data_IF_202369026998
#
_entry.id   IF_202369026998
#
_cell.length_a   1.000
_cell.length_b   1.000
_cell.length_c   1.000
_cell.angle_alpha   90.00
_cell.angle_beta   90.00
_cell.angle_gamma   90.00
#
_symmetry.space_group_name_H-M   'P 1'
#
loop_
_entity.id
_entity.type
_entity.pdbx_description
1 polymer ?
#
# COMPACT_ATOMS: atom_id res chain seq x y z
N UNK A 1 -9.81 -16.10 10.49
CA UNK A 1 -11.25 -17.01 11.85
C UNK A 1 -11.32 -15.74 11.92
N UNK A 2 -11.00 -14.19 13.37
CA UNK A 2 -12.32 -13.50 13.46
C UNK A 2 -12.62 -12.55 11.87
N UNK A 3 -12.23 -12.70 11.11
CA UNK A 3 -13.08 -12.00 10.17
C UNK A 3 -14.11 -13.00 9.45
N UNK A 4 -14.28 -13.83 9.49
CA UNK A 4 -15.13 -14.91 9.36
C UNK A 4 -16.17 -14.71 10.37
N UNK A 5 -16.02 -14.69 11.82
CA UNK A 5 -17.12 -15.07 12.65
C UNK A 5 -17.54 -13.52 12.78
N UNK A 6 -16.65 -12.19 12.50
CA UNK A 6 -17.12 -11.27 12.39
C UNK A 6 -18.39 -11.04 11.31
N UNK A 7 -18.31 -11.43 10.05
CA UNK A 7 -19.43 -11.41 8.85
C UNK A 7 -20.29 -12.28 9.61
N UNK A 8 -20.22 -13.23 9.80
CA UNK A 8 -21.35 -14.37 10.30
C UNK A 8 -22.00 -13.48 11.42
N UNK A 9 -21.62 -12.85 12.87
CA UNK A 9 -22.34 -12.14 13.34
C UNK A 9 -22.87 -10.95 12.59
N UNK A 10 -22.30 -10.03 11.74
CA UNK A 10 -23.24 -8.81 10.96
C UNK A 10 -23.88 -9.72 9.75
N UNK A 11 -24.12 -10.52 9.65
CA UNK A 11 -25.43 -11.50 8.61
C UNK A 11 -26.59 -11.37 10.26
N UNK A 12 -26.39 -11.07 10.71
CA UNK A 12 -27.73 -11.23 11.88
C UNK A 12 -27.45 -10.20 13.17
N UNK A 13 -27.31 -9.22 12.08
CA UNK A 13 -26.81 -8.02 13.95
C UNK A 13 -28.41 -7.21 13.06
N UNK A 14 -29.18 -6.55 13.73
CA UNK A 14 -30.38 -5.74 13.86
C UNK A 14 -29.19 -4.09 13.63
N UNK A 15 -30.17 -3.42 12.27
CA UNK A 15 -29.65 -2.42 11.79
C UNK A 15 -29.25 -1.33 13.44
N UNK A 16 -30.25 -1.24 14.17
CA UNK A 16 -30.13 -0.45 15.53
C UNK A 16 -28.85 -0.72 16.33
N UNK A 17 -28.04 -2.47 16.57
CA UNK A 17 -26.86 -2.71 17.00
C UNK A 17 -26.03 -2.20 16.29
N UNK A 18 -26.02 -2.16 15.09
CA UNK A 18 -25.08 -2.05 14.16
C UNK A 18 -24.71 -0.06 13.77
N UNK A 19 -25.31 0.61 14.33
CA UNK A 19 -25.08 2.06 14.67
C UNK A 19 -24.16 1.81 15.70
N UNK A 20 -24.49 1.07 16.94
CA UNK A 20 -23.51 1.07 18.24
C UNK A 20 -21.97 0.50 17.75
N UNK A 21 -21.91 -0.09 16.92
CA UNK A 21 -20.45 -0.39 17.04
C UNK A 21 -19.92 -0.09 15.16
N UNK A 22 -20.67 0.11 14.64
CA UNK A 22 -20.02 0.66 13.57
C UNK A 22 -18.62 1.36 13.28
N UNK A 23 -18.52 2.47 14.27
CA UNK A 23 -17.39 3.59 14.08
C UNK A 23 -16.30 2.69 14.57
N UNK A 24 -16.04 1.75 15.33
CA UNK A 24 -14.61 1.00 15.95
C UNK A 24 -14.82 0.00 15.36
N UNK A 25 -15.54 -0.77 14.75
CA UNK A 25 -15.96 -1.94 13.76
C UNK A 25 -15.10 -1.22 12.37
N UNK A 26 -15.50 -0.23 11.86
CA UNK A 26 -14.95 -0.04 10.54
C UNK A 26 -13.48 0.74 10.43
N UNK A 27 -13.16 1.34 12.24
CA UNK A 27 -11.61 1.43 12.34
C UNK A 27 -10.53 0.18 11.94
N UNK A 28 -11.22 -0.80 12.49
CA UNK A 28 -10.93 -1.96 12.38
C UNK A 28 -10.40 -2.54 10.82
N UNK A 29 -11.97 -2.28 10.61
CA UNK A 29 -11.85 -2.63 9.12
C UNK A 29 -10.86 -2.26 8.28
N UNK A 30 -10.50 -0.76 8.18
CA UNK A 30 -9.55 0.09 7.72
C UNK A 30 -8.04 -0.53 8.11
N UNK A 31 -7.83 -1.12 9.17
CA UNK A 31 -6.35 -1.01 9.50
C UNK A 31 -6.14 -3.18 8.45
N UNK A 32 -7.61 -3.95 8.56
CA UNK A 32 -7.06 -4.74 8.20
C UNK A 32 -7.40 -4.63 5.96
N UNK A 33 -7.77 -3.91 5.73
CA UNK A 33 -7.78 -3.65 3.96
C UNK A 33 -6.55 -3.13 3.74
N UNK A 34 -5.68 -1.76 4.83
CA UNK A 34 -4.10 -1.74 4.54
C UNK A 34 -3.44 -2.84 5.00
N UNK A 35 -3.39 -4.48 5.62
CA UNK A 35 -2.99 -4.64 5.91
C UNK A 35 -1.54 -5.51 4.52
N UNK A 36 -0.80 -5.27 4.71
CA UNK A 36 0.55 -5.70 3.62
C UNK A 36 0.59 -7.46 3.62
N UNK A 37 -0.25 -8.11 4.23
CA UNK A 37 -0.70 -9.42 4.51
C UNK A 37 -1.65 -9.51 3.41
N UNK A 38 -1.24 -10.32 1.90
CA UNK A 38 -3.04 -10.38 1.15
C UNK A 38 -3.89 -11.19 1.83
N UNK A 39 -3.54 -12.28 2.78
CA UNK A 39 -4.83 -12.98 2.94
C UNK A 39 -5.59 -12.40 4.05
N UNK A 40 -5.58 -11.01 4.67
CA UNK A 40 -5.96 -10.48 5.68
C UNK A 40 -6.99 -9.35 4.81
N UNK A 41 -6.62 -8.59 3.83
CA UNK A 41 -6.68 -7.78 3.33
C UNK A 41 -7.89 -7.95 2.48
N UNK A 42 -7.75 -9.20 1.85
CA UNK A 42 -8.78 -10.30 1.13
C UNK A 42 -10.13 -10.46 1.69
N UNK A 43 -9.71 -11.01 2.49
CA UNK A 43 -10.97 -11.80 3.61
C UNK A 43 -11.47 -10.27 3.87
N UNK A 44 -10.99 -9.28 4.24
CA UNK A 44 -12.08 -7.91 4.82
C UNK A 44 -12.10 -7.40 3.26
N UNK A 45 -12.07 -7.30 2.43
CA UNK A 45 -12.73 -6.63 1.15
C UNK A 45 -13.70 -7.50 0.55
N UNK A 46 -13.36 -8.76 0.90
CA UNK A 46 -15.02 -9.93 0.56
C UNK A 46 -16.46 -9.00 1.31
N UNK A 47 -15.99 -8.64 2.51
CA UNK A 47 -17.62 -7.85 3.16
C UNK A 47 -17.82 -7.42 2.20
N UNK A 48 -17.19 -5.92 1.41
CA UNK A 48 -18.37 -5.91 -0.21
C UNK A 48 -18.93 -6.76 -0.78
N UNK A 49 -18.68 -7.99 -0.89
CA UNK A 49 -20.00 -8.90 -1.47
C UNK A 49 -21.05 -9.32 -0.96
N UNK A 50 -20.94 -8.90 0.45
CA UNK A 50 -22.21 -9.43 1.28
C UNK A 50 -23.51 -8.21 1.24
N UNK A 51 -24.73 -8.53 0.47
CA UNK A 51 -25.64 -7.44 0.46
C UNK A 51 -26.29 -6.93 1.30
N UNK A 52 -26.20 -7.65 3.06
CA UNK A 52 -26.67 -7.26 3.95
C UNK A 52 -26.04 -6.22 4.27
N UNK A 53 -24.81 -6.31 4.60
CA UNK A 53 -23.56 -5.53 5.04
C UNK A 53 -23.47 -4.36 4.11
N UNK A 54 -23.36 -4.25 2.68
CA UNK A 54 -23.61 -3.66 2.04
C UNK A 54 -24.85 -2.74 1.96
N UNK A 55 -25.68 -2.66 2.77
CA UNK A 55 -27.32 -1.94 2.77
C UNK A 55 -27.19 -1.27 4.06
N UNK A 56 -26.44 -1.80 5.05
CA UNK A 56 -26.05 -1.29 6.33
C UNK A 56 -25.09 -0.47 6.27
N UNK A 57 -24.04 -0.28 5.26
CA UNK A 57 -22.91 0.85 4.97
C UNK A 57 -23.84 1.72 4.23
N UNK A 58 -25.19 1.69 2.91
CA UNK A 58 -25.51 2.37 2.93
C UNK A 58 -26.09 3.26 3.36
N UNK A 59 -27.09 2.75 4.31
CA UNK A 59 -27.41 3.36 5.17
C UNK A 59 -26.96 4.51 6.39
N UNK A 60 -25.52 4.44 6.61
CA UNK A 60 -24.84 4.75 7.50
C UNK A 60 -23.34 5.12 6.41
N UNK A 61 -23.71 5.83 5.26
CA UNK A 61 -22.88 6.20 4.45
C UNK A 61 -21.67 7.22 5.00
N UNK A 62 -22.62 8.27 5.62
CA UNK A 62 -22.37 9.12 5.98
C UNK A 62 -20.78 9.32 6.88
N UNK A 63 -21.00 8.76 7.92
CA UNK A 63 -20.17 8.15 8.67
C UNK A 63 -18.97 6.81 8.17
N UNK A 64 -19.49 6.01 7.77
CA UNK A 64 -18.77 5.04 7.36
C UNK A 64 -17.65 5.62 6.05
N UNK A 65 -17.91 6.12 4.77
CA UNK A 65 -17.33 5.97 3.59
C UNK A 65 -16.03 7.31 4.16
N UNK A 66 -16.23 7.88 5.04
CA UNK A 66 -15.09 8.95 5.43
C UNK A 66 -13.86 8.09 6.53
N UNK A 67 -14.48 7.05 7.09
CA UNK A 67 -13.24 6.56 7.94
C UNK A 67 -12.39 5.32 6.72
N UNK A 68 -13.43 5.01 5.59
CA UNK A 68 -12.81 3.97 4.78
C UNK A 68 -11.86 4.36 3.99
N UNK A 69 -11.97 5.43 2.94
CA UNK A 69 -11.65 6.16 2.31
C UNK A 69 -10.44 6.00 2.53
N UNK A 70 -9.52 7.11 3.06
CA UNK A 70 -8.37 6.97 3.30
C UNK A 70 -7.61 6.03 3.05
N UNK A 71 -7.92 4.49 3.97
CA UNK A 71 -7.47 3.24 3.78
C UNK A 71 -7.64 2.76 2.33
N UNK A 72 -8.59 2.76 1.95
CA UNK A 72 -8.88 2.23 0.28
C UNK A 72 -7.88 3.35 -0.56
N UNK A 73 -8.20 4.91 -0.45
CA UNK A 73 -7.43 5.55 -1.70
C UNK A 73 -5.80 5.34 -1.43
N UNK A 74 -5.34 4.98 -0.29
CA UNK A 74 -3.72 4.94 -0.33
C UNK A 74 -3.75 3.44 -0.56
N UNK A 75 -3.77 2.62 -0.41
CA UNK A 75 -3.99 0.96 -0.84
C UNK A 75 -4.15 0.91 -2.29
N UNK A 76 -4.90 1.45 -3.02
CA UNK A 76 -5.55 1.87 -4.66
C UNK A 76 -3.68 1.85 -5.24
N UNK A 77 -3.06 2.60 -4.37
CA UNK A 77 -1.52 3.05 -5.33
C UNK A 77 -0.79 2.28 -4.76
N UNK A 78 -0.61 1.82 -3.56
CA UNK A 78 1.11 1.40 -2.81
C UNK A 78 0.60 -0.14 -2.63
N UNK A 79 -0.34 -0.85 -2.63
CA UNK A 79 -0.60 -2.57 -2.49
C UNK A 79 0.07 -3.55 -3.37
N UNK A 80 0.92 -4.26 -3.33
CA UNK A 80 1.85 -4.95 -3.74
C UNK A 80 1.10 -5.88 -4.96
N UNK A 81 0.08 -6.56 -4.22
CA UNK A 81 -0.85 -7.68 -4.84
C UNK A 81 -2.22 -6.57 -5.84
N UNK A 82 -2.47 -7.88 -7.29
CA UNK A 82 -3.29 -7.23 -8.34
C UNK A 82 -4.54 -7.07 -7.66
N UNK A 83 -4.49 -8.82 -7.07
CA UNK A 83 -5.74 -8.94 -7.01
C UNK A 83 -6.05 -8.45 -5.53
N UNK A 84 -5.74 -7.59 -4.75
CA UNK A 84 -6.10 -6.71 -3.96
C UNK A 84 -6.37 -4.95 -4.64
N UNK A 85 -5.56 -4.45 -5.07
CA UNK A 85 -5.63 -3.57 -5.83
C UNK A 85 -7.17 -3.63 -6.34
N UNK A 86 -7.62 -4.87 -7.54
CA UNK A 86 -8.85 -4.81 -8.18
C UNK A 86 -10.47 -5.03 -6.95
N UNK A 87 -9.87 -5.38 -6.01
CA UNK A 87 -10.77 -5.35 -4.60
C UNK A 87 -11.05 -4.14 -4.44
N UNK A 88 -10.16 -3.27 -4.07
CA UNK A 88 -10.19 -2.09 -3.48
C UNK A 88 -10.86 -0.96 -4.76
N UNK A 89 -10.47 -1.11 -5.76
CA UNK A 89 -10.84 -0.19 -6.76
C UNK A 89 -12.43 -0.54 -7.10
N UNK A 90 -13.00 -2.04 -6.90
CA UNK A 90 -14.48 -2.49 -6.47
C UNK A 90 -14.96 -1.80 -5.41
N UNK A 91 -14.58 -1.75 -4.01
CA UNK A 91 -14.90 -1.22 -3.06
C UNK A 91 -15.07 0.32 -3.40
N UNK A 92 -14.21 1.02 -4.00
CA UNK A 92 -14.20 2.57 -4.13
C UNK A 92 -15.21 2.87 -5.31
N UNK A 93 -15.48 2.02 -6.00
CA UNK A 93 -16.31 1.83 -7.02
C UNK A 93 -18.21 2.25 -6.32
N UNK A 94 -17.97 0.92 -4.73
CA UNK A 94 -19.53 1.07 -4.97
C UNK A 94 -19.28 2.09 -3.84
N UNK A 95 -18.10 2.60 -3.09
CA UNK A 95 -18.95 4.36 -2.51
C UNK A 95 -19.30 5.26 -3.24
N UNK A 96 -18.46 5.28 -4.30
CA UNK A 96 -19.10 6.17 -5.35
C UNK A 96 -20.56 6.23 -5.92
N UNK A 97 -20.72 5.11 -6.36
CA UNK A 97 -22.12 4.79 -6.94
C UNK A 97 -23.29 4.93 -5.61
N UNK A 98 -22.66 4.75 -4.19
CA UNK A 98 -23.74 5.08 -3.37
C UNK A 98 -24.15 6.46 -2.90
N UNK A 99 -23.01 7.52 -3.26
CA UNK A 99 -22.96 9.14 -2.34
C UNK A 99 -21.55 9.47 -3.26
N UNK A 100 -22.26 9.93 -4.42
CA UNK A 100 -20.84 10.70 -5.60
C UNK A 100 -20.66 12.09 -4.97
N UNK A 101 -21.50 12.66 -4.07
CA UNK A 101 -21.19 13.96 -3.58
C UNK A 101 -20.22 14.01 -2.19
N UNK A 102 -20.54 12.83 -1.47
CA UNK A 102 -19.74 12.64 -0.54
C UNK A 102 -18.57 11.45 -0.45
N UNK A 103 -18.27 11.05 -1.25
CA UNK A 103 -16.84 10.55 -2.10
C UNK A 103 -16.24 11.51 -2.91
N UNK A 104 -16.61 12.40 -3.64
CA UNK A 104 -15.89 14.04 -3.47
C UNK A 104 -15.34 14.79 -2.42
N UNK A 105 -16.20 14.73 -1.37
CA UNK A 105 -15.57 15.76 0.01
C UNK A 105 -15.01 15.10 0.70
N UNK A 106 -15.02 13.38 0.37
CA UNK A 106 -13.49 12.63 1.08
C UNK A 106 -12.14 12.64 0.56
N UNK A 107 -12.45 12.31 -0.68
CA UNK A 107 -11.32 12.48 -1.44
C UNK A 107 -10.41 13.79 -1.78
N UNK A 108 -11.20 15.42 -1.84
CA UNK A 108 -11.00 16.46 -1.36
C UNK A 108 -10.63 16.85 0.00
N UNK A 109 -11.16 16.17 1.17
CA UNK A 109 -10.76 16.14 2.29
C UNK A 109 -9.56 15.34 2.48
N UNK A 110 -9.20 14.45 2.02
CA UNK A 110 -7.84 13.79 2.20
C UNK A 110 -6.81 14.09 1.50
N UNK A 111 -7.09 14.90 0.17
CA UNK A 111 -5.79 15.92 -0.44
C UNK A 111 -5.21 16.99 0.45
N UNK A 112 -6.45 18.03 1.15
CA UNK A 112 -6.33 19.03 1.79
C UNK A 112 -5.45 18.38 2.86
N UNK A 113 -6.02 17.04 3.71
CA UNK A 113 -4.97 16.64 4.90
C UNK A 113 -3.46 16.30 4.80
N UNK A 114 -3.68 15.39 3.45
CA UNK A 114 -1.94 15.07 3.00
C UNK A 114 -1.33 16.64 2.17
N UNK A 115 -1.34 17.34 1.82
CA UNK A 115 -0.77 18.80 1.72
C UNK A 115 -0.91 19.25 3.12
N UNK A 116 -1.92 19.36 4.15
CA UNK A 116 -1.15 19.74 5.59
C UNK A 116 -0.33 18.88 6.68
N UNK A 117 -0.18 17.44 6.13
CA UNK A 117 0.54 16.93 6.46
C UNK A 117 2.08 17.13 6.16
N UNK A 118 2.03 17.18 4.97
CA UNK A 118 3.32 17.81 3.85
C UNK A 118 3.92 18.80 4.39
N UNK A 119 3.26 20.09 4.79
CA UNK A 119 3.99 21.38 5.54
C UNK A 119 4.25 20.91 6.89
N UNK A 120 3.47 20.76 7.67
CA UNK A 120 3.69 20.09 8.83
C UNK A 120 5.51 19.09 8.88
N UNK A 121 5.64 18.71 8.29
CA UNK A 121 6.77 17.72 8.18
C UNK A 121 8.06 18.84 7.61
N UNK A 122 7.64 19.77 6.47
CA UNK A 122 8.45 20.76 5.73
C UNK A 122 9.35 21.91 7.27
N UNK A 123 7.89 22.55 8.07
CA UNK A 123 8.13 23.33 8.96
C UNK A 123 8.89 22.39 10.12
N UNK A 124 8.87 21.10 10.06
CA UNK A 124 9.34 20.65 11.14
C UNK A 124 10.94 20.59 11.09
N UNK A 125 11.33 20.27 9.58
CA UNK A 125 12.62 20.27 9.33
C UNK A 125 13.41 21.48 9.19
N UNK A 126 12.67 22.72 9.14
CA UNK A 126 13.01 24.24 9.05
C UNK A 126 13.27 24.09 10.36
N UNK A 127 12.73 23.45 11.74
CA UNK A 127 12.88 24.22 13.21
C UNK A 127 13.98 23.22 13.05
N UNK A 128 14.36 21.94 12.80
CA UNK A 128 15.34 21.40 13.30
C UNK A 128 16.48 21.60 12.57
N UNK A 129 16.98 22.29 11.73
CA UNK A 129 17.93 23.10 10.80
C UNK A 129 18.33 23.78 11.11
N UNK A 130 17.36 24.91 11.63
CA UNK A 130 17.30 26.36 13.08
C UNK A 130 18.20 25.74 13.78
N UNK A 131 17.96 24.74 14.91
CA UNK A 131 18.64 24.24 15.91
C UNK A 131 19.86 23.50 15.71
N UNK A 132 19.85 22.59 14.46
CA UNK A 132 21.59 22.46 14.75
C UNK A 132 22.25 23.19 14.35
N UNK A 133 21.57 24.28 13.24
CA UNK A 133 22.55 25.59 13.22
C UNK A 133 22.65 26.91 14.06
N UNK A 134 22.15 26.89 15.32
CA UNK A 134 22.37 27.53 16.36
C UNK A 134 22.97 25.91 18.05
N UNK A 135 23.31 24.79 17.56
CA UNK A 135 23.95 23.99 18.21
C UNK A 135 25.34 24.24 18.07
N UNK A 136 25.28 24.29 16.53
CA UNK A 136 27.30 24.65 15.80
C UNK A 136 27.88 25.60 16.30
N UNK A 137 26.92 26.46 16.44
CA UNK A 137 26.90 28.13 17.03
C UNK A 137 27.78 27.94 18.53
N UNK A 138 27.66 27.24 19.26
CA UNK A 138 27.59 26.92 20.64
C UNK A 138 29.00 26.80 21.33
N UNK A 139 29.70 27.29 21.65
CA UNK A 139 30.95 27.06 22.46
C UNK A 139 31.57 25.70 23.21
N UNK A 140 30.71 25.34 23.39
CA UNK A 140 30.14 23.72 24.14
C UNK A 140 29.47 23.02 23.08
N UNK A 141 29.57 23.43 21.65
CA UNK A 141 29.04 22.09 20.93
C UNK A 141 30.88 21.10 20.31
N UNK A 142 30.74 20.17 20.92
CA UNK A 142 31.66 19.20 20.35
C UNK A 142 31.22 18.20 19.38
N UNK A 143 32.02 18.32 17.82
CA UNK A 143 31.46 17.43 17.08
C UNK A 143 31.44 16.33 17.31
N UNK A 144 31.03 15.39 17.83
CA UNK A 144 30.97 13.83 18.24
C UNK A 144 31.18 13.20 16.89
N UNK A 145 32.55 12.53 16.31
CA UNK A 145 32.45 11.87 15.10
C UNK A 145 32.14 10.03 15.54
N UNK A 146 30.92 10.37 15.86
CA UNK A 146 30.10 9.31 15.88
C UNK A 146 29.68 9.28 14.37
N UNK A 147 30.06 8.74 13.51
CA UNK A 147 29.90 8.53 11.85
C UNK A 147 28.66 7.52 12.00
N UNK A 148 27.53 8.10 12.07
CA UNK A 148 26.39 7.54 11.20
C UNK A 148 25.86 8.38 10.07
N UNK A 149 27.00 8.00 9.52
CA UNK A 149 26.78 8.17 7.94
C UNK A 149 26.11 6.80 7.58
N UNK A 150 24.90 6.78 8.01
CA UNK A 150 24.25 5.29 7.22
C UNK A 150 22.94 5.61 8.39
N UNK A 151 21.78 6.06 7.89
CA UNK A 151 20.85 5.89 7.49
C UNK A 151 19.33 7.06 7.35
N UNK A 152 19.91 8.54 7.41
CA UNK A 152 19.47 9.26 7.22
C UNK A 152 19.04 10.35 5.82
N UNK A 153 20.01 9.95 5.23
CA UNK A 153 20.11 10.68 3.84
C UNK A 153 19.05 10.09 2.45
N UNK A 154 18.39 9.33 3.11
CA UNK A 154 17.75 8.42 1.35
C UNK A 154 16.06 8.81 1.64
N UNK A 155 16.33 10.02 2.69
CA UNK A 155 13.85 10.20 2.38
C UNK A 155 14.32 12.07 2.02
N UNK A 156 15.38 12.29 1.54
CA UNK A 156 15.03 13.79 0.98
C UNK A 156 15.28 13.68 0.04
N UNK A 157 13.51 13.96 -1.15
CA UNK A 157 13.69 14.02 -2.31
C UNK A 157 13.45 12.49 -3.34
N UNK A 158 12.57 11.79 -2.54
CA UNK A 158 12.02 11.28 -3.58
C UNK A 158 10.98 12.40 -4.18
N UNK A 159 11.70 12.29 -5.60
CA UNK A 159 10.33 13.19 -6.17
C UNK A 159 9.24 12.10 -6.83
N UNK A 160 8.56 11.59 -5.89
CA UNK A 160 7.05 11.62 -5.79
C UNK A 160 6.82 13.03 -6.62
N UNK A 161 6.94 13.25 -7.53
CA UNK A 161 5.73 13.81 -8.41
C UNK A 161 4.79 13.21 -8.51
N UNK A 162 3.89 13.46 -7.06
CA UNK A 162 2.44 12.90 -6.87
C UNK A 162 1.94 13.31 -7.87
N UNK A 163 1.65 12.64 -8.64
CA UNK A 163 0.34 12.56 -9.53
C UNK A 163 -0.79 12.17 -8.98
N UNK A 164 -0.96 13.64 -7.99
CA UNK A 164 -2.53 13.14 -7.72
C UNK A 164 -3.99 13.23 -8.22
N UNK A 165 -3.26 12.57 -9.46
CA UNK A 165 -4.34 12.05 -10.12
C UNK A 165 -5.65 11.95 -9.18
N UNK A 166 -6.41 12.55 -9.41
CA UNK A 166 -7.54 12.04 -8.65
C UNK A 166 -7.73 11.08 -9.07
N UNK A 167 -8.74 9.93 -7.81
CA UNK A 167 -9.66 8.75 -8.50
C UNK A 167 -11.03 9.29 -9.09
N UNK A 168 -11.14 9.44 -10.23
CA UNK A 168 -12.04 10.51 -10.84
C UNK A 168 -12.32 8.98 -11.56
N UNK A 169 -14.10 9.33 -11.64
CA UNK A 169 -14.69 8.11 -12.16
C UNK A 169 -14.22 7.30 -13.08
N UNK A 170 -13.87 7.72 -14.31
CA UNK A 170 -13.20 7.74 -15.50
C UNK A 170 -11.66 6.57 -15.09
N UNK A 171 -11.07 6.99 -13.79
CA UNK A 171 -10.69 5.98 -13.74
C UNK A 171 -10.61 4.97 -12.93
N UNK A 172 -11.40 5.01 -11.96
CA UNK A 172 -12.16 4.03 -11.33
C UNK A 172 -12.59 2.83 -12.23
N UNK A 173 -13.28 3.48 -13.15
CA UNK A 173 -13.59 2.54 -13.92
C UNK A 173 -13.11 1.76 -15.24
N UNK A 174 -12.02 2.53 -15.37
CA UNK A 174 -10.83 1.83 -16.17
C UNK A 174 -10.34 0.38 -15.53
N UNK A 175 -10.01 1.18 -14.36
CA UNK A 175 -9.25 0.11 -13.43
C UNK A 175 -9.99 -1.62 -13.70
N UNK A 176 -11.29 -0.60 -13.41
CA UNK A 176 -12.29 -2.37 -12.73
C UNK A 176 -12.70 -2.80 -14.02
N UNK A 177 -12.56 -2.41 -15.28
CA UNK A 177 -12.85 -3.04 -16.77
C UNK A 177 -11.41 -3.76 -16.96
N UNK A 178 -10.46 -3.35 -16.57
CA UNK A 178 -8.92 -4.20 -16.88
C UNK A 178 -8.85 -5.08 -16.02
N UNK A 179 -9.47 -4.89 -14.55
CA UNK A 179 -9.07 -6.56 -13.93
C UNK A 179 -10.27 -7.54 -13.86
N UNK A 180 -11.11 -6.52 -14.34
CA UNK A 180 -12.34 -8.48 -14.96
C UNK A 180 -12.12 -8.76 -16.33
N UNK A 181 -10.97 -7.90 -17.44
CA UNK A 181 -10.21 -8.54 -18.46
C UNK A 181 -9.25 -9.24 -18.32
N UNK A 182 -8.36 -9.29 -17.21
CA UNK A 182 -7.54 -10.57 -16.73
C UNK A 182 -8.09 -11.54 -16.21
N UNK A 183 -9.30 -11.43 -15.48
CA UNK A 183 -10.04 -12.25 -14.73
C UNK A 183 -10.62 -13.27 -15.84
N UNK A 184 -10.66 -12.82 -17.12
CA UNK A 184 -11.35 -13.85 -18.33
C UNK A 184 -10.08 -14.60 -18.87
N UNK A 185 -8.99 -14.45 -18.79
CA UNK A 185 -7.75 -14.93 -19.40
C UNK A 185 -7.49 -16.10 -18.63
N UNK A 186 -8.08 -17.35 -18.79
CA UNK A 186 -7.36 -18.28 -18.43
C UNK A 186 -5.84 -18.12 -18.59
N UNK A 187 -4.79 -17.67 -17.84
CA UNK A 187 -2.89 -17.90 -18.32
C UNK A 187 -2.91 -19.20 -17.44
N UNK A 188 -2.21 -19.90 -18.47
CA UNK A 188 -1.34 -21.30 -18.17
C UNK A 188 -0.23 -20.23 -16.97
N UNK A 189 -0.57 -21.47 -15.22
CA UNK A 189 0.13 -20.89 -14.61
C UNK A 189 1.67 -21.35 -15.04
N UNK A 190 2.47 -20.34 -15.87
CA UNK A 190 3.72 -20.57 -15.85
C UNK A 190 4.39 -19.40 -15.08
N UNK A 191 4.93 -20.51 -13.94
CA UNK A 191 5.92 -20.26 -12.97
C UNK A 191 6.80 -19.29 -13.66
N UNK A 192 6.93 -17.79 -13.88
CA UNK A 192 8.30 -17.20 -13.86
C UNK A 192 8.94 -17.24 -13.20
N UNK A 193 10.08 -17.74 -13.42
CA UNK A 193 11.63 -18.07 -12.46
C UNK A 193 11.80 -16.30 -12.20
N UNK A 194 11.89 -16.02 -11.24
CA UNK A 194 12.16 -14.54 -10.71
C UNK A 194 13.64 -14.74 -11.13
N UNK A 195 14.13 -13.87 -12.15
CA UNK A 195 15.16 -13.31 -12.63
C UNK A 195 15.83 -11.84 -11.18
N UNK A 196 16.61 -12.40 -10.57
CA UNK A 196 17.14 -11.66 -9.43
C UNK A 196 17.83 -10.41 -10.60
N UNK A 197 17.49 -9.01 -10.07
CA UNK A 197 18.24 -8.08 -10.86
C UNK A 197 19.94 -8.75 -10.99
N UNK A 198 20.58 -8.42 -12.32
CA UNK A 198 21.82 -8.77 -12.06
C UNK A 198 22.48 -7.93 -11.76
N UNK A 199 22.93 -7.88 -10.39
CA UNK A 199 24.22 -7.11 -9.94
C UNK A 199 25.37 -6.95 -10.90
N UNK A 200 25.73 -5.50 -11.35
CA UNK A 200 26.25 -5.54 -12.92
C UNK A 200 28.10 -6.03 -11.98
N UNK A 201 28.23 -5.74 -10.37
CA UNK A 201 29.77 -5.50 -9.71
C UNK A 201 29.56 -7.44 -9.74
N UNK A 202 28.62 -7.82 -9.19
CA UNK A 202 28.68 -9.45 -9.25
C UNK A 202 28.84 -10.37 -10.81
N UNK A 203 27.96 -9.63 -11.50
CA UNK A 203 28.55 -10.03 -13.01
C UNK A 203 29.87 -9.89 -13.82
N UNK A 204 30.52 -8.94 -13.07
CA UNK A 204 31.89 -8.75 -13.85
C UNK A 204 32.64 -9.20 -12.61
N UNK A 205 32.66 -9.70 -11.25
CA UNK A 205 33.19 -10.85 -10.30
C UNK A 205 33.32 -11.45 -11.21
N UNK A 206 32.27 -12.14 -11.77
CA UNK A 206 32.14 -13.39 -12.84
C UNK A 206 32.43 -13.36 -13.65
N UNK A 207 32.87 -12.74 -14.42
CA UNK A 207 33.67 -12.42 -15.53
C UNK A 207 34.93 -12.09 -15.62
N UNK A 208 35.55 -11.52 -14.82
CA UNK A 208 37.21 -11.19 -13.88
C UNK A 208 37.85 -12.34 -13.43
N UNK A 209 37.12 -13.44 -12.78
CA UNK A 209 37.55 -14.23 -12.20
C UNK A 209 37.90 -15.97 -13.35
N UNK A 210 39.38 -15.39 -13.32
CA UNK A 210 39.74 -16.61 -13.75
C UNK A 210 40.08 -17.43 -12.94
N UNK A 211 39.69 -18.64 -13.73
CA UNK A 211 39.70 -20.22 -12.90
C UNK A 211 41.52 -20.72 -12.80
N UNK A 212 42.08 -20.94 -11.77
CA UNK A 212 43.55 -21.34 -11.12
C UNK A 212 43.48 -22.59 -12.07
N UNK A 213 43.02 -22.68 -13.43
CA UNK A 213 43.09 -23.97 -13.57
C UNK A 213 44.50 -24.95 -14.29
N UNK A 214 45.13 -24.15 -13.86
CA UNK A 214 46.18 -24.94 -14.33
C UNK A 214 47.07 -25.88 -13.15
N UNK A 215 46.71 -26.27 -12.25
CA UNK A 215 47.12 -27.18 -11.60
C UNK A 215 46.16 -28.13 -11.17
N UNK A 216 44.46 -27.97 -11.32
CA UNK A 216 43.71 -28.94 -11.16
C UNK A 216 43.21 -29.37 -12.69
N UNK A 217 43.05 -30.87 -12.76
CA UNK A 217 42.48 -31.50 -13.80
C UNK A 217 41.03 -31.57 -13.16
N UNK A 218 40.37 -31.47 -14.17
CA UNK A 218 38.62 -31.40 -13.74
C UNK A 218 38.14 -32.86 -14.32
N UNK A 219 37.77 -33.56 -13.41
CA UNK A 219 36.95 -35.14 -13.45
C UNK A 219 36.22 -34.84 -14.51
N UNK A 220 35.98 -36.24 -15.34
CA UNK A 220 34.75 -36.43 -16.60
C UNK A 220 33.51 -36.24 -16.27
N UNK A 221 33.39 -35.81 -16.76
CA UNK A 221 31.50 -35.33 -17.03
C UNK A 221 30.84 -36.68 -16.39
N UNK A 222 29.66 -37.21 -15.44
CA UNK A 222 29.60 -38.65 -15.18
C UNK A 222 28.08 -37.98 -16.06
N UNK A 223 27.33 -37.41 -16.65
CA UNK A 223 26.52 -37.79 -17.65
C UNK A 223 26.97 -37.71 -19.28
N UNK A 224 28.15 -38.08 -19.32
CA UNK A 224 28.72 -38.81 -20.96
C UNK A 224 28.96 -40.27 -20.69
N UNK A 225 27.77 -41.10 -20.81
CA UNK A 225 28.15 -42.38 -20.98
C UNK A 225 27.19 -42.94 -21.87
#
# INVERSE_FOLDING_TARGET
>A
MFLNELEEILDVIEPAEFQKVMVPLFHQIAKCVSSSHFQVAERALYYWNNEYFMNLITDNAHVIVPIMFPALHRNSKTHWNKTIHGLIYNALKLFMEMNQKLFDECSQKYREERQREKERLRDRDQIWTRVEALAMQSPNYHPSLVNCSSSSQEYLGGNEQDDELSLDRDKIESEVYEVKKVRNKEKPLLRRKSELPHDTYTVRALSDHKRADEFLPTPPDVNKC
#
